data_IF_721961739941
#
_entry.id   IF_721961739941
#
_cell.length_a   1.000
_cell.length_b   1.000
_cell.length_c   1.000
_cell.angle_alpha   90.00
_cell.angle_beta   90.00
_cell.angle_gamma   90.00
#
_symmetry.space_group_name_H-M   'P 1'
#
loop_
_entity.id
_entity.type
_entity.pdbx_description
1 polymer ?
#
# COMPACT_ATOMS: atom_id res chain seq x y z
N UNK A 1 37.60 16.09 -7.56
CA UNK A 1 36.00 15.34 -7.69
C UNK A 1 36.15 14.25 -9.12
N UNK A 2 36.31 12.97 -9.15
CA UNK A 2 36.51 12.04 -9.89
C UNK A 2 35.23 11.80 -10.78
N UNK A 3 35.05 12.67 -11.85
CA UNK A 3 33.90 12.92 -12.67
C UNK A 3 33.44 11.33 -13.18
N UNK A 4 34.61 10.89 -13.14
CA UNK A 4 34.87 9.30 -14.07
C UNK A 4 33.80 8.44 -13.13
N UNK A 5 34.03 8.35 -11.61
CA UNK A 5 33.48 7.84 -10.75
C UNK A 5 32.18 8.14 -10.11
N UNK A 6 31.72 9.02 -10.61
CA UNK A 6 30.28 9.52 -10.92
C UNK A 6 29.38 8.98 -12.28
N UNK A 7 29.80 8.44 -13.39
CA UNK A 7 29.52 8.08 -14.32
C UNK A 7 29.83 6.59 -14.34
N UNK A 8 30.44 5.75 -13.06
CA UNK A 8 30.31 4.83 -12.85
C UNK A 8 28.97 3.64 -12.41
N UNK A 9 28.24 2.86 -12.97
CA UNK A 9 26.97 2.27 -12.89
C UNK A 9 27.13 1.32 -10.87
N UNK A 10 26.81 1.59 -10.03
CA UNK A 10 26.97 1.58 -8.74
C UNK A 10 26.21 1.80 -7.51
N UNK A 11 25.74 1.11 -6.71
CA UNK A 11 24.97 2.01 -5.07
C UNK A 11 26.06 2.95 -4.35
N UNK A 12 27.07 2.48 -4.23
CA UNK A 12 27.43 3.48 -3.57
C UNK A 12 29.16 3.89 -4.45
N UNK A 13 29.72 5.04 -3.90
CA UNK A 13 30.56 5.83 -4.62
C UNK A 13 31.67 5.21 -3.85
N UNK A 14 33.12 4.85 -4.14
CA UNK A 14 34.10 4.37 -3.43
C UNK A 14 34.69 5.47 -2.56
N UNK A 15 34.63 5.41 -1.29
CA UNK A 15 35.50 6.04 -0.15
C UNK A 15 34.56 7.34 0.41
N UNK A 16 33.25 7.14 -0.09
CA UNK A 16 31.90 8.32 0.68
C UNK A 16 30.90 7.24 0.71
N UNK A 17 30.32 7.51 2.05
CA UNK A 17 29.11 7.42 2.18
C UNK A 17 27.47 7.97 0.90
N UNK A 18 27.45 7.87 0.03
CA UNK A 18 27.13 8.34 -1.01
C UNK A 18 26.60 7.61 -2.12
N UNK A 19 25.58 7.83 -3.09
CA UNK A 19 25.10 7.12 -4.16
C UNK A 19 25.84 7.86 -5.53
N UNK A 20 26.46 7.21 -6.26
CA UNK A 20 26.90 7.49 -7.91
C UNK A 20 25.82 8.16 -8.63
N UNK A 21 26.22 9.51 -9.25
CA UNK A 21 24.97 10.11 -10.08
C UNK A 21 24.17 9.56 -10.66
N UNK A 22 24.93 8.59 -11.34
CA UNK A 22 24.92 7.65 -12.69
C UNK A 22 23.27 6.65 -12.18
N UNK A 23 23.55 6.27 -10.64
CA UNK A 23 22.65 5.48 -10.11
C UNK A 23 21.57 6.12 -9.17
N UNK A 24 21.85 7.48 -8.91
CA UNK A 24 20.96 8.02 -8.68
C UNK A 24 19.61 8.68 -10.08
N UNK A 25 20.39 8.87 -10.68
CA UNK A 25 19.40 9.54 -11.80
C UNK A 25 18.45 8.59 -12.76
N UNK A 26 19.13 6.94 -12.51
CA UNK A 26 18.78 5.79 -13.61
C UNK A 26 17.37 5.39 -12.27
N UNK A 27 17.97 4.94 -11.01
CA UNK A 27 16.98 3.97 -10.78
C UNK A 27 16.37 5.49 -10.11
N UNK A 28 16.69 6.29 -9.07
CA UNK A 28 15.76 7.12 -8.42
C UNK A 28 15.09 8.25 -8.79
N UNK A 29 15.50 8.72 -10.29
CA UNK A 29 14.81 9.43 -11.18
C UNK A 29 14.06 8.71 -12.20
N UNK A 30 14.74 8.02 -13.49
CA UNK A 30 13.95 7.37 -14.24
C UNK A 30 13.01 6.42 -13.98
N UNK A 31 13.16 5.46 -13.02
CA UNK A 31 12.57 4.13 -12.60
C UNK A 31 11.09 4.31 -12.18
N UNK A 32 10.92 5.49 -11.19
CA UNK A 32 9.38 5.86 -10.48
C UNK A 32 8.77 6.93 -11.70
N UNK A 33 9.41 7.87 -12.54
CA UNK A 33 8.72 8.14 -13.72
C UNK A 33 8.01 7.26 -14.54
N UNK A 34 9.14 6.15 -15.03
CA UNK A 34 8.90 5.77 -16.22
C UNK A 34 7.46 5.10 -15.18
N UNK A 35 7.61 4.38 -14.20
CA UNK A 35 6.26 3.60 -13.68
C UNK A 35 5.54 4.13 -13.50
N UNK A 36 5.22 5.57 -13.43
CA UNK A 36 4.14 6.79 -13.10
C UNK A 36 3.65 6.86 -14.78
N UNK A 37 4.35 6.84 -15.14
CA UNK A 37 3.66 7.22 -17.00
C UNK A 37 3.34 5.72 -17.47
N UNK A 38 3.48 4.71 -17.24
CA UNK A 38 2.73 3.70 -17.66
C UNK A 38 1.03 3.58 -17.36
N UNK A 39 1.37 3.94 -15.33
CA UNK A 39 0.15 3.78 -14.89
C UNK A 39 -0.65 5.03 -14.65
N UNK A 40 -0.05 6.01 -14.79
CA UNK A 40 -1.53 7.04 -14.58
C UNK A 40 -2.16 7.70 -15.98
N UNK A 41 -1.81 7.27 -17.57
CA UNK A 41 -2.58 6.72 -18.53
C UNK A 41 -3.71 5.97 -18.14
N UNK A 42 -3.63 5.03 -17.54
CA UNK A 42 -4.66 3.71 -17.50
C UNK A 42 -5.59 3.83 -16.47
N UNK A 43 -4.85 4.65 -15.58
CA UNK A 43 -5.65 5.15 -14.20
C UNK A 43 -6.71 6.19 -14.73
N UNK A 44 -6.09 7.28 -15.54
CA UNK A 44 -7.03 8.13 -16.25
C UNK A 44 -8.40 7.54 -17.34
N UNK A 45 -7.85 6.35 -18.00
CA UNK A 45 -9.14 6.26 -19.04
C UNK A 45 -9.69 4.90 -17.76
N UNK A 46 -9.38 4.62 -16.94
CA UNK A 46 -10.23 3.98 -16.12
C UNK A 46 -11.38 5.02 -15.55
N UNK A 47 -11.13 6.02 -15.02
CA UNK A 47 -12.03 7.11 -14.50
C UNK A 47 -12.50 7.63 -15.64
N UNK A 48 -12.56 7.96 -17.06
CA UNK A 48 -13.40 9.15 -17.88
C UNK A 48 -14.15 7.83 -18.25
N UNK A 49 -13.56 6.38 -18.37
CA UNK A 49 -14.83 5.26 -18.35
C UNK A 49 -16.23 5.25 -17.60
N UNK A 50 -15.97 6.24 -16.17
CA UNK A 50 -17.10 6.21 -15.44
C UNK A 50 -18.02 7.20 -15.53
N UNK A 51 -19.34 7.14 -15.66
CA UNK A 51 -20.17 8.04 -16.42
C UNK A 51 -20.09 9.42 -14.89
N UNK A 52 -19.75 10.56 -15.60
CA UNK A 52 -19.53 11.71 -14.88
C UNK A 52 -20.65 12.24 -14.26
N UNK A 53 -22.03 11.18 -13.35
CA UNK A 53 -22.99 11.71 -12.52
C UNK A 53 -23.02 12.40 -11.49
N UNK A 54 -22.15 11.76 -10.56
CA UNK A 54 -23.07 12.00 -9.03
C UNK A 54 -22.07 12.97 -8.60
N UNK A 55 -20.85 13.09 -8.64
CA UNK A 55 -19.90 14.53 -8.08
C UNK A 55 -19.58 15.40 -8.38
N UNK A 56 -20.30 16.37 -7.80
CA UNK A 56 -20.45 17.74 -8.47
C UNK A 56 -19.56 18.37 -7.25
N UNK A 57 -18.44 18.61 -7.48
CA UNK A 57 -17.38 19.22 -6.81
C UNK A 57 -17.45 20.38 -6.79
N UNK A 58 -17.72 21.53 -6.09
CA UNK A 58 -18.45 22.86 -5.97
C UNK A 58 -16.56 23.54 -6.16
N UNK A 59 -16.97 24.31 -6.85
CA UNK A 59 -15.94 25.41 -7.47
C UNK A 59 -14.71 25.57 -6.55
N UNK A 60 -13.91 24.72 -7.09
CA UNK A 60 -12.72 24.38 -5.64
C UNK A 60 -11.61 25.16 -5.99
N UNK A 61 -11.21 25.97 -5.31
CA UNK A 61 -10.00 27.02 -4.89
C UNK A 61 -8.79 25.67 -4.63
N UNK A 62 -9.25 24.72 -3.98
CA UNK A 62 -8.21 23.45 -4.44
C UNK A 62 -7.75 23.27 -5.38
N UNK A 63 -8.73 22.61 -6.48
CA UNK A 63 -8.20 22.33 -7.16
C UNK A 63 -7.05 23.48 -8.38
N UNK A 64 -7.37 24.57 -8.38
CA UNK A 64 -6.62 25.71 -8.74
C UNK A 64 -5.17 25.70 -8.26
N UNK A 65 -5.34 25.48 -6.88
CA UNK A 65 -3.94 25.46 -6.31
C UNK A 65 -3.03 24.01 -6.24
N UNK A 66 -4.07 22.97 -6.49
CA UNK A 66 -2.75 21.97 -7.11
C UNK A 66 -2.66 21.74 -8.47
N UNK A 67 -3.23 22.92 -9.12
CA UNK A 67 -2.99 22.86 -10.47
C UNK A 67 -1.19 24.30 -10.99
N UNK A 68 -1.77 24.88 -9.41
CA UNK A 68 -0.70 26.34 -10.10
C UNK A 68 0.31 25.34 -9.43
N UNK A 69 0.37 24.68 -8.00
CA UNK A 69 1.73 24.28 -7.85
C UNK A 69 2.12 23.37 -8.90
N UNK A 70 1.50 22.58 -9.78
CA UNK A 70 1.92 21.73 -10.53
C UNK A 70 2.43 22.87 -11.50
N UNK A 71 1.80 23.89 -11.81
CA UNK A 71 2.88 24.96 -12.71
C UNK A 71 4.02 25.24 -12.27
N UNK A 72 4.04 25.76 -11.05
CA UNK A 72 5.50 25.98 -10.35
C UNK A 72 6.43 24.71 -10.46
N UNK A 73 5.62 23.77 -10.24
CA UNK A 73 6.94 22.51 -10.27
C UNK A 73 7.48 21.95 -11.78
N UNK A 74 6.34 22.34 -12.96
CA UNK A 74 6.99 22.39 -13.90
C UNK A 74 8.32 23.41 -14.40
N UNK A 75 8.05 24.67 -14.29
CA UNK A 75 9.13 25.85 -14.13
C UNK A 75 10.52 25.52 -13.65
N UNK A 76 10.01 24.86 -12.42
CA UNK A 76 11.37 24.58 -11.54
C UNK A 76 11.82 23.62 -12.46
N UNK A 77 11.31 22.46 -13.12
CA UNK A 77 12.28 21.31 -13.69
C UNK A 77 12.80 22.15 -14.77
N UNK A 78 12.02 23.04 -15.30
CA UNK A 78 12.49 23.33 -16.77
C UNK A 78 13.83 23.85 -16.33
N UNK A 79 13.75 24.54 -15.70
CA UNK A 79 15.24 25.44 -14.85
C UNK A 79 16.34 24.29 -14.78
N UNK A 80 16.24 23.15 -14.04
CA UNK A 80 16.64 22.18 -13.51
C UNK A 80 17.01 21.10 -15.02
N UNK A 81 16.29 21.00 -15.79
CA UNK A 81 16.88 20.72 -17.22
C UNK A 81 18.13 21.69 -18.01
N UNK A 82 17.73 22.96 -17.75
CA UNK A 82 18.20 23.99 -18.34
C UNK A 82 19.84 23.75 -17.78
N UNK A 83 19.98 23.61 -16.65
CA UNK A 83 21.28 23.73 -15.83
C UNK A 83 21.99 22.49 -16.07
N UNK A 84 21.26 21.47 -16.15
CA UNK A 84 21.78 20.00 -16.95
C UNK A 84 22.38 20.13 -18.15
N UNK A 85 21.71 21.08 -19.15
CA UNK A 85 21.92 20.95 -20.61
C UNK A 85 23.25 22.49 -20.43
N UNK A 86 23.88 22.50 -19.41
CA UNK A 86 24.98 23.74 -19.82
C UNK A 86 26.07 23.50 -19.39
N UNK A 87 27.23 23.60 -20.63
CA UNK A 87 28.50 22.97 -20.70
C UNK A 87 29.34 22.83 -19.24
N UNK A 88 29.12 23.86 -18.27
CA UNK A 88 29.91 23.94 -17.27
C UNK A 88 29.64 22.47 -16.26
N UNK A 89 28.23 22.03 -16.40
CA UNK A 89 27.92 21.17 -14.99
C UNK A 89 28.61 19.89 -15.71
N UNK A 90 28.95 19.16 -14.64
CA UNK A 90 29.27 17.81 -14.71
C UNK A 90 28.40 17.06 -14.54
N UNK A 91 27.81 16.87 -15.73
CA UNK A 91 26.87 15.81 -16.12
C UNK A 91 26.79 14.14 -16.46
N UNK A 92 26.19 13.68 -16.60
CA UNK A 92 26.04 12.27 -17.09
C UNK A 92 25.10 11.38 -18.52
N UNK A 93 25.70 11.18 -19.13
CA UNK A 93 24.62 10.70 -20.41
C UNK A 93 23.34 10.54 -20.13
N UNK A 94 22.92 10.58 -19.09
CA UNK A 94 21.67 10.37 -18.61
C UNK A 94 21.18 11.18 -17.93
N UNK A 95 21.65 12.30 -17.62
CA UNK A 95 21.46 13.45 -16.43
C UNK A 95 19.68 14.70 -17.36
N UNK A 96 20.38 14.62 -18.62
CA UNK A 96 19.36 15.60 -19.42
C UNK A 96 17.87 14.05 -20.02
N UNK A 97 18.62 13.21 -20.20
CA UNK A 97 17.19 12.41 -20.03
C UNK A 97 16.56 12.38 -18.54
N UNK A 98 16.99 11.99 -18.08
CA UNK A 98 15.64 11.81 -16.59
C UNK A 98 15.15 13.48 -15.97
N UNK A 99 15.72 14.14 -16.45
CA UNK A 99 15.21 16.00 -16.72
C UNK A 99 14.25 16.08 -17.64
N UNK A 100 14.32 15.31 -18.84
CA UNK A 100 13.59 15.41 -19.92
C UNK A 100 11.99 14.90 -19.35
N UNK A 101 11.94 13.85 -18.90
CA UNK A 101 11.26 12.34 -18.97
C UNK A 101 10.40 13.16 -17.84
N UNK A 102 10.93 13.66 -16.22
CA UNK A 102 10.30 14.42 -15.15
C UNK A 102 9.39 15.49 -15.65
N UNK A 103 9.86 16.24 -16.62
CA UNK A 103 8.79 17.29 -17.60
C UNK A 103 7.16 16.41 -18.23
N UNK A 104 7.77 15.70 -18.65
CA UNK A 104 6.71 14.83 -19.09
C UNK A 104 5.73 14.33 -18.09
N UNK A 105 6.34 13.49 -17.44
CA UNK A 105 5.47 13.13 -15.83
C UNK A 105 4.66 14.14 -15.14
N UNK A 106 5.10 15.37 -15.11
CA UNK A 106 3.92 16.64 -14.16
C UNK A 106 3.46 16.25 -15.40
N UNK A 107 3.45 16.78 -16.66
CA UNK A 107 1.81 17.01 -17.35
C UNK A 107 1.22 15.43 -17.48
N UNK A 108 1.86 14.23 -16.94
CA UNK A 108 0.92 13.26 -16.75
C UNK A 108 0.28 13.53 -15.18
N UNK A 109 1.15 13.83 -14.58
CA UNK A 109 0.06 14.74 -13.07
C UNK A 109 -0.89 15.49 -12.97
N UNK A 110 -0.50 16.32 -14.59
CA UNK A 110 -1.73 17.32 -14.25
C UNK A 110 -3.09 16.94 -14.55
N UNK A 111 -2.56 16.06 -15.75
CA UNK A 111 -3.86 15.08 -16.37
C UNK A 111 -4.16 14.09 -15.29
N UNK A 112 -3.89 13.17 -14.82
CA UNK A 112 -4.04 12.85 -13.24
C UNK A 112 -5.24 13.80 -12.10
N UNK A 113 -4.25 14.57 -11.81
CA UNK A 113 -5.24 15.63 -10.75
C UNK A 113 -6.27 16.38 -11.89
N UNK A 114 -6.70 16.59 -12.50
CA UNK A 114 -8.15 16.69 -13.37
C UNK A 114 -9.21 15.94 -13.45
N UNK A 115 -8.14 14.95 -13.77
CA UNK A 115 -9.63 13.41 -13.69
C UNK A 115 -10.34 12.83 -12.59
N UNK A 116 -9.30 12.85 -11.54
CA UNK A 116 -9.56 12.66 -10.08
C UNK A 116 -10.05 13.63 -9.43
N UNK A 117 -9.85 14.71 -10.16
CA UNK A 117 -11.20 16.13 -9.50
C UNK A 117 -12.55 15.67 -10.07
N UNK A 118 -12.43 15.09 -11.48
CA UNK A 118 -13.88 15.29 -12.21
C UNK A 118 -14.52 14.30 -11.60
N UNK A 119 -14.18 13.02 -11.66
CA UNK A 119 -14.51 11.58 -11.65
C UNK A 119 -14.48 10.89 -9.95
N UNK A 120 -13.96 11.02 -9.85
CA UNK A 120 -13.90 10.56 -8.09
C UNK A 120 -13.80 11.45 -6.72
N UNK A 121 -14.93 11.40 -6.11
CA UNK A 121 -14.83 11.46 -4.47
C UNK A 121 -13.42 11.47 -3.60
N UNK A 122 -12.91 10.46 -4.09
CA UNK A 122 -11.19 10.44 -3.19
C UNK A 122 -10.52 11.23 -3.83
N UNK A 123 -9.06 11.74 -2.70
CA UNK A 123 -7.75 12.04 -3.35
C UNK A 123 -7.48 10.49 -3.94
N UNK A 124 -6.32 10.96 -4.50
CA UNK A 124 -6.16 10.30 -5.65
C UNK A 124 -5.05 9.58 -5.33
N UNK A 125 -5.21 8.09 -4.35
CA UNK A 125 -4.58 7.50 -4.02
C UNK A 125 -2.94 7.11 -4.70
N UNK A 126 -3.27 7.09 -6.43
CA UNK A 126 -1.82 7.08 -7.26
C UNK A 126 -0.70 8.24 -6.44
N UNK A 127 -1.72 9.66 -7.16
CA UNK A 127 -0.60 10.83 -6.71
C UNK A 127 -0.05 10.60 -5.24
N UNK A 128 -0.58 10.14 -4.62
CA UNK A 128 -0.02 10.09 -3.21
C UNK A 128 1.42 9.09 -2.72
N UNK A 129 1.00 7.87 -3.43
CA UNK A 129 2.11 6.52 -3.32
C UNK A 129 3.29 7.56 -4.15
N UNK A 130 2.84 7.51 -5.51
CA UNK A 130 3.92 8.53 -5.97
C UNK A 130 4.44 9.39 -5.63
N UNK A 131 4.67 10.49 -4.93
CA UNK A 131 4.98 10.97 -4.58
C UNK A 131 5.51 11.16 -3.25
N UNK A 132 4.78 10.16 -2.65
CA UNK A 132 5.40 9.56 -1.57
C UNK A 132 6.81 9.00 -1.61
N UNK A 133 6.72 7.97 -2.23
CA UNK A 133 8.37 7.56 -2.90
C UNK A 133 8.87 8.16 -3.77
N UNK A 134 8.50 9.23 -4.25
CA UNK A 134 9.53 10.06 -4.58
C UNK A 134 10.12 11.45 -4.36
N UNK A 135 9.34 11.40 -3.11
CA UNK A 135 9.88 12.27 -1.67
C UNK A 135 10.92 11.65 -0.85
N UNK A 136 10.74 9.95 -0.78
CA UNK A 136 12.03 9.86 -0.06
C UNK A 136 13.04 9.64 -0.84
N UNK A 137 12.92 9.15 -1.99
CA UNK A 137 14.49 9.43 -3.40
C UNK A 137 14.74 10.12 -3.75
N UNK A 138 14.00 11.60 -3.62
CA UNK A 138 14.78 13.23 -4.39
C UNK A 138 15.57 13.30 -2.90
N UNK A 139 14.67 12.60 -1.52
CA UNK A 139 15.58 13.38 -0.44
C UNK A 139 17.41 12.89 -0.22
N UNK A 140 17.70 11.75 -0.67
CA UNK A 140 18.57 11.13 -1.27
C UNK A 140 19.68 12.30 -2.49
N UNK A 141 18.45 12.38 -3.67
CA UNK A 141 19.19 13.30 -4.24
C UNK A 141 19.71 14.68 -3.78
N UNK A 142 18.79 15.36 -3.03
CA UNK A 142 19.38 16.43 -2.41
C UNK A 142 20.10 16.40 -1.44
N UNK A 143 20.48 15.53 -0.83
CA UNK A 143 21.65 15.28 0.08
C UNK A 143 23.15 15.23 -0.83
N UNK A 144 22.88 14.30 -1.95
CA UNK A 144 23.93 14.09 -2.49
C UNK A 144 24.34 15.27 -3.80
N UNK A 145 23.44 15.88 -4.52
CA UNK A 145 24.05 17.76 -4.73
C UNK A 145 24.24 18.46 -3.73
N UNK A 146 23.80 18.70 -2.50
CA UNK A 146 24.75 19.42 -1.67
C UNK A 146 26.08 18.84 -1.00
N UNK A 147 25.93 17.98 -1.18
CA UNK A 147 27.49 17.30 -0.93
C UNK A 147 28.92 17.77 -1.78
N UNK A 148 28.13 17.80 -3.07
CA UNK A 148 28.80 18.06 -4.17
C UNK A 148 29.27 19.86 -4.38
N UNK A 149 30.25 20.12 -4.15
CA UNK A 149 30.31 21.53 -4.43
C UNK A 149 30.22 22.37 -5.56
N UNK A 150 30.44 21.62 -6.57
CA UNK A 150 30.15 22.81 -7.85
C UNK A 150 27.82 22.50 -8.24
N UNK A 151 27.82 21.82 -7.44
CA UNK A 151 26.36 21.24 -7.82
C UNK A 151 25.08 21.96 -6.97
N UNK A 152 26.05 22.91 -6.01
CA UNK A 152 25.21 23.94 -4.98
C UNK A 152 23.21 24.66 -5.22
N UNK A 153 23.50 25.15 -6.38
CA UNK A 153 22.37 25.96 -7.16
C UNK A 153 21.63 24.70 -7.52
N UNK A 154 21.82 23.64 -8.31
CA UNK A 154 20.86 22.60 -8.08
C UNK A 154 20.21 21.86 -7.16
N UNK A 155 21.25 21.74 -6.48
CA UNK A 155 21.01 21.42 -5.18
C UNK A 155 19.70 22.29 -4.57
N UNK A 156 19.57 23.38 -4.65
CA UNK A 156 18.64 24.22 -4.23
C UNK A 156 17.39 24.64 -4.47
N UNK A 157 17.74 24.34 -6.11
CA UNK A 157 16.41 24.08 -6.73
C UNK A 157 15.33 22.85 -6.72
N UNK A 158 16.49 22.17 -6.56
CA UNK A 158 15.32 19.89 -6.55
C UNK A 158 15.19 20.52 -4.97
N UNK A 159 15.96 21.29 -4.12
CA UNK A 159 15.37 21.25 -2.32
C UNK A 159 14.34 21.56 -2.99
N UNK A 160 13.57 22.54 -3.37
CA UNK A 160 12.56 23.69 -3.61
C UNK A 160 11.29 22.70 -4.34
N UNK A 161 11.78 21.79 -5.20
CA UNK A 161 10.89 21.05 -5.89
C UNK A 161 10.59 20.06 -5.23
N UNK A 162 11.39 19.48 -4.36
CA UNK A 162 11.29 18.61 -3.14
C UNK A 162 10.18 19.34 -2.18
N UNK A 163 10.19 20.19 -1.51
CA UNK A 163 9.12 21.18 -0.79
C UNK A 163 7.99 21.64 -1.41
N UNK A 164 7.93 21.84 -2.90
CA UNK A 164 6.89 21.82 -3.59
C UNK A 164 5.89 20.60 -3.88
N UNK A 165 6.20 19.10 -4.14
CA UNK A 165 6.07 17.96 -3.73
C UNK A 165 5.80 17.88 -2.42
N UNK A 166 5.73 17.91 -1.33
CA UNK A 166 5.48 17.95 -0.61
C UNK A 166 4.32 18.22 0.48
N UNK A 167 4.18 19.90 -0.51
CA UNK A 167 3.14 20.60 -0.12
C UNK A 167 1.85 20.05 -1.02
N UNK A 168 2.34 19.47 -2.36
CA UNK A 168 1.33 18.73 -3.13
C UNK A 168 1.00 17.43 -1.88
N UNK A 169 1.58 16.81 -1.61
CA UNK A 169 1.17 15.55 -0.73
C UNK A 169 0.24 16.55 0.43
N UNK A 170 0.45 17.10 1.09
CA UNK A 170 -0.31 18.09 1.83
C UNK A 170 -1.33 18.13 1.50
N UNK A 171 -1.48 18.79 0.37
CA UNK A 171 -2.61 19.17 -0.23
C UNK A 171 -3.68 17.93 -1.10
N UNK A 172 -3.14 16.85 -1.01
CA UNK A 172 -3.71 16.03 -1.62
C UNK A 172 -4.52 15.15 -0.28
N UNK A 173 -3.64 15.64 1.14
CA UNK A 173 -4.64 14.66 1.94
C UNK A 173 -5.15 15.35 2.73
N UNK A 174 -5.36 16.07 2.14
CA UNK A 174 -7.01 17.53 3.16
C UNK A 174 -8.10 16.58 2.21
N UNK A 175 -9.50 16.01 3.16
CA UNK A 175 -10.80 15.52 2.52
C UNK A 175 -11.50 16.06 1.54
N UNK A 176 -11.79 15.60 0.57
CA UNK A 176 -12.90 16.25 -0.21
C UNK A 176 -14.08 16.58 0.40
N UNK A 177 -14.39 17.90 0.88
CA UNK A 177 -15.94 18.13 0.82
C UNK A 177 -17.06 17.81 0.17
N UNK A 178 -18.01 17.36 0.36
CA UNK A 178 -19.33 17.18 -0.63
C UNK A 178 -20.13 18.62 -0.60
N UNK A 179 -20.44 19.15 -1.70
CA UNK A 179 -21.27 19.84 -2.09
C UNK A 179 -22.74 19.89 -1.77
N UNK A 180 -22.94 18.67 -1.67
CA UNK A 180 -24.54 18.09 -1.37
C UNK A 180 -24.86 17.82 -0.19
N UNK A 181 -24.16 17.88 0.98
CA UNK A 181 -24.80 17.57 1.99
C UNK A 181 -24.87 15.97 2.29
N UNK A 182 -24.82 15.06 1.60
CA UNK A 182 -24.80 13.85 1.51
C UNK A 182 -23.69 13.44 2.54
N UNK A 183 -24.18 12.51 3.55
CA UNK A 183 -22.64 11.77 4.18
C UNK A 183 -22.44 10.82 3.33
N UNK A 184 -21.43 10.68 3.40
CA UNK A 184 -20.14 10.12 2.91
C UNK A 184 -19.26 9.34 3.97
N UNK A 185 -19.19 8.17 3.44
CA UNK A 185 -18.00 7.60 4.45
C UNK A 185 -17.20 8.94 4.49
N UNK A 186 -16.32 9.03 5.89
CA UNK A 186 -15.44 9.54 5.99
C UNK A 186 -14.30 9.09 5.51
N UNK A 187 -13.82 7.38 5.45
CA UNK A 187 -12.89 6.78 4.71
C UNK A 187 -12.88 6.97 3.42
N UNK A 188 -13.70 6.95 2.95
CA UNK A 188 -13.89 7.50 1.33
C UNK A 188 -13.12 8.59 0.67
N UNK A 189 -13.49 9.61 1.95
CA UNK A 189 -12.97 10.93 1.40
C UNK A 189 -11.67 11.53 1.98
N UNK A 190 -10.89 10.69 2.33
CA UNK A 190 -9.36 10.69 3.29
C UNK A 190 -8.21 10.31 2.49
N UNK A 191 -7.59 11.31 2.29
CA UNK A 191 -6.20 11.00 1.67
C UNK A 191 -5.47 9.55 1.92
N UNK A 192 -4.63 9.66 1.81
CA UNK A 192 -3.87 8.13 1.66
C UNK A 192 -3.82 7.63 3.24
N UNK A 193 -2.70 8.85 3.72
CA UNK A 193 -1.63 9.14 5.27
C UNK A 193 -2.68 9.10 5.80
N UNK A 194 -3.79 9.97 5.84
CA UNK A 194 -4.92 9.99 7.09
C UNK A 194 -5.77 8.80 6.67
N UNK A 195 -6.13 8.15 5.74
CA UNK A 195 -6.36 6.65 5.49
C UNK A 195 -5.69 5.34 6.34
N UNK A 196 -3.94 5.58 5.96
CA UNK A 196 -2.92 4.52 7.08
C UNK A 196 -2.68 5.11 8.42
N UNK A 197 -2.91 5.72 8.56
CA UNK A 197 -2.88 6.19 10.24
C UNK A 197 -4.50 6.27 10.80
N UNK A 198 -5.15 5.66 10.19
CA UNK A 198 -6.91 5.82 10.40
C UNK A 198 -7.21 7.13 10.77
N UNK A 199 -6.87 8.39 10.78
CA UNK A 199 -6.70 9.74 11.44
C UNK A 199 -8.29 9.92 11.46
N UNK A 200 -9.44 9.44 10.32
CA UNK A 200 -11.02 9.61 10.40
C UNK A 200 -11.45 9.08 12.08
N UNK A 201 -10.67 7.92 12.47
CA UNK A 201 -11.39 7.36 13.51
C UNK A 201 -11.17 7.99 14.70
N UNK A 202 -9.99 8.78 14.87
CA UNK A 202 -10.13 9.98 15.99
C UNK A 202 -11.09 11.12 16.00
N UNK A 203 -12.29 10.90 15.19
CA UNK A 203 -13.09 11.54 15.39
C UNK A 203 -14.38 10.77 16.29
N UNK A 204 -14.33 9.59 15.72
CA UNK A 204 -15.09 9.10 16.27
C UNK A 204 -15.21 8.45 18.20
N UNK A 205 -13.55 8.07 18.09
CA UNK A 205 -12.87 7.81 19.38
C UNK A 205 -13.26 8.96 20.31
N UNK A 206 -12.69 10.22 19.85
CA UNK A 206 -13.15 11.34 20.89
C UNK A 206 -14.53 11.17 21.09
N UNK A 207 -15.30 10.98 19.98
CA UNK A 207 -16.71 11.05 20.87
C UNK A 207 -17.17 10.27 21.87
N UNK A 208 -16.75 8.87 21.65
CA UNK A 208 -17.02 7.86 22.59
C UNK A 208 -16.28 8.21 23.71
N UNK A 209 -15.06 9.16 23.71
CA UNK A 209 -14.94 9.26 25.22
C UNK A 209 -15.48 10.19 26.08
N UNK A 210 -16.51 11.02 25.36
CA UNK A 210 -17.23 12.02 25.68
C UNK A 210 -18.53 11.76 26.05
N UNK A 211 -19.04 10.67 25.08
CA UNK A 211 -20.43 10.34 25.61
C UNK A 211 -20.47 9.31 24.73
N UNK A 212 -21.55 8.42 25.15
CA UNK A 212 -21.59 7.06 24.84
C UNK A 212 -22.05 6.77 23.16
N UNK A 213 -21.66 5.92 22.59
CA UNK A 213 -21.68 6.03 20.92
C UNK A 213 -22.93 5.34 20.76
N UNK A 214 -23.58 6.18 19.89
CA UNK A 214 -24.96 5.56 18.96
C UNK A 214 -24.77 5.42 17.86
N UNK A 215 -25.77 4.28 17.13
CA UNK A 215 -25.99 3.84 15.76
C UNK A 215 -25.31 5.08 15.04
N UNK A 216 -26.19 6.39 15.13
CA UNK A 216 -26.30 7.54 14.22
C UNK A 216 -25.07 8.26 14.44
N UNK A 217 -24.14 7.94 15.47
CA UNK A 217 -22.86 8.63 15.90
C UNK A 217 -21.41 7.69 14.75
N UNK A 218 -22.13 6.96 14.09
CA UNK A 218 -21.02 5.93 13.14
C UNK A 218 -21.43 6.26 11.72
N UNK A 219 -20.08 6.47 11.05
CA UNK A 219 -19.90 6.88 9.63
C UNK A 219 -21.19 5.81 8.95
N UNK A 220 -21.33 6.42 7.77
CA UNK A 220 -22.76 5.64 7.12
C UNK A 220 -21.83 4.78 6.32
N UNK A 221 -21.41 3.42 5.74
CA UNK A 221 -21.25 2.73 5.19
C UNK A 221 -21.41 3.67 3.24
N UNK A 222 -22.09 4.24 3.31
CA UNK A 222 -22.23 5.60 2.18
C UNK A 222 -21.47 5.85 1.61
N UNK A 223 -21.07 5.31 0.43
CA UNK A 223 -20.16 5.88 -0.78
C UNK A 223 -19.15 5.05 -0.78
N UNK A 224 -19.26 3.96 -0.19
CA UNK A 224 -18.27 2.41 -0.64
C UNK A 224 -18.65 1.47 -1.33
N UNK A 225 -18.78 1.83 -2.71
CA UNK A 225 -19.31 1.14 -3.96
C UNK A 225 -18.72 -0.35 -4.08
N UNK A 226 -17.95 -0.73 -3.14
CA UNK A 226 -16.89 -2.26 -3.06
C UNK A 226 -17.70 -2.80 -1.51
N UNK A 227 -18.51 -2.12 -0.30
CA UNK A 227 -18.87 -2.44 1.01
C UNK A 227 -20.18 -2.46 0.74
N UNK A 228 -20.88 -1.70 0.06
CA UNK A 228 -22.50 -1.13 0.49
C UNK A 228 -23.61 -2.83 -0.08
N UNK A 229 -24.21 -2.65 0.61
CA UNK A 229 -24.93 -4.10 1.17
C UNK A 229 -25.61 -4.74 -0.43
N UNK A 230 -26.86 -3.59 -1.03
CA UNK A 230 -26.68 -3.80 -2.53
C UNK A 230 -26.21 -4.12 -3.62
N UNK A 231 -24.62 -3.44 -3.52
CA UNK A 231 -23.71 -3.89 -4.32
C UNK A 231 -23.27 -5.19 -3.95
N UNK A 232 -22.43 -5.59 -2.92
CA UNK A 232 -22.30 -6.78 -2.54
C UNK A 232 -23.56 -7.88 -2.68
N UNK A 233 -24.53 -8.10 -2.93
CA UNK A 233 -25.68 -9.11 -3.12
C UNK A 233 -25.47 -9.10 -4.91
N UNK A 234 -25.58 -7.89 -5.28
CA UNK A 234 -26.11 -8.11 -6.68
C UNK A 234 -24.32 -8.53 -7.39
N UNK A 235 -23.63 -8.15 -6.68
CA UNK A 235 -22.21 -9.20 -7.38
C UNK A 235 -22.26 -10.39 -7.02
N UNK A 236 -22.23 -10.44 -5.79
CA UNK A 236 -22.04 -12.43 -5.52
C UNK A 236 -23.24 -13.25 -6.16
N UNK A 237 -24.69 -12.33 -6.18
CA UNK A 237 -25.86 -12.90 -6.48
C UNK A 237 -25.66 -13.15 -7.90
N UNK A 238 -25.10 -12.50 -8.66
CA UNK A 238 -24.64 -12.24 -10.60
C UNK A 238 -23.28 -13.46 -10.64
N UNK A 239 -22.63 -13.97 -10.02
CA UNK A 239 -21.99 -14.69 -9.82
C UNK A 239 -22.35 -16.10 -9.27
N UNK A 240 -22.93 -16.10 -8.52
CA UNK A 240 -23.66 -17.01 -7.87
C UNK A 240 -24.71 -18.01 -9.16
N UNK A 241 -25.57 -16.96 -9.89
CA UNK A 241 -26.51 -17.50 -10.40
C UNK A 241 -25.66 -17.95 -11.60
N UNK A 242 -24.26 -17.95 -12.55
CA UNK A 242 -23.53 -18.17 -13.27
C UNK A 242 -22.81 -19.18 -12.61
N UNK A 243 -22.31 -19.38 -11.78
CA UNK A 243 -21.76 -20.77 -11.76
C UNK A 243 -22.30 -22.12 -11.38
N UNK A 244 -21.76 -23.07 -11.71
CA UNK A 244 -21.75 -24.61 -11.88
C UNK A 244 -21.88 -25.55 -10.42
N UNK A 245 -23.49 -25.11 -10.18
CA UNK A 245 -23.68 -26.40 -8.82
C UNK A 245 -23.35 -27.14 -8.62
N UNK A 246 -23.42 -28.07 -9.46
CA UNK A 246 -22.13 -29.40 -9.89
C UNK A 246 -21.24 -29.65 -8.59
N UNK A 247 -20.20 -28.86 -9.00
CA UNK A 247 -18.55 -28.10 -8.62
C UNK A 247 -18.63 -28.37 -7.48
N UNK A 248 -17.95 -29.00 -6.80
CA UNK A 248 -17.44 -29.27 -5.23
C UNK A 248 -17.22 -27.92 -4.73
N UNK A 249 -16.78 -26.98 -5.18
CA UNK A 249 -16.14 -25.40 -4.50
C UNK A 249 -16.86 -24.31 -5.26
N UNK A 250 -18.13 -24.92 -5.99
CA UNK A 250 -18.63 -23.48 -6.83
C UNK A 250 -19.02 -22.32 -5.81
N UNK A 251 -19.48 -21.87 -4.85
CA UNK A 251 -19.51 -21.01 -4.02
C UNK A 251 -18.03 -20.21 -3.44
N UNK A 252 -17.31 -20.76 -3.19
CA UNK A 252 -16.39 -20.70 -2.56
C UNK A 252 -15.96 -20.20 -3.81
N UNK A 253 -15.47 -19.97 -5.24
CA UNK A 253 -15.12 -19.73 -6.18
C UNK A 253 -15.85 -18.85 -6.85
N UNK A 254 -17.42 -18.84 -6.60
CA UNK A 254 -18.32 -17.42 -6.82
C UNK A 254 -18.29 -16.54 -5.80
N UNK A 255 -17.75 -16.67 -4.58
CA UNK A 255 -17.18 -15.84 -3.72
C UNK A 255 -15.90 -14.88 -4.10
N UNK A 256 -15.34 -15.64 -4.23
CA UNK A 256 -13.78 -15.24 -5.22
C UNK A 256 -13.52 -14.60 -6.01
N UNK A 257 -14.35 -14.70 -6.98
CA UNK A 257 -14.75 -14.44 -8.60
C UNK A 257 -15.61 -13.01 -8.44
N UNK A 258 -16.26 -12.72 -7.27
CA UNK A 258 -17.29 -11.68 -6.71
C UNK A 258 -16.48 -10.38 -6.08
N UNK A 259 -15.19 -10.90 -5.64
CA UNK A 259 -14.42 -10.14 -4.36
C UNK A 259 -13.20 -10.06 -4.53
N UNK A 260 -12.28 -10.77 -5.82
CA UNK A 260 -11.18 -10.64 -6.28
C UNK A 260 -10.22 -9.18 -6.31
N UNK A 261 -10.95 -8.40 -6.60
CA UNK A 261 -10.35 -7.31 -6.66
C UNK A 261 -10.35 -6.63 -5.37
N UNK A 262 -10.77 -6.83 -3.85
CA UNK A 262 -10.23 -6.44 -2.85
C UNK A 262 -9.50 -7.70 -2.14
N UNK A 263 -9.44 -8.81 -2.61
CA UNK A 263 -8.42 -10.19 -2.86
C UNK A 263 -6.84 -9.03 -3.00
N UNK A 264 -6.92 -9.02 -4.42
CA UNK A 264 -5.53 -8.77 -4.91
C UNK A 264 -4.83 -7.07 -4.78
N UNK A 265 -5.88 -6.37 -3.67
CA UNK A 265 -5.62 -4.68 -3.47
C UNK A 265 -4.67 -4.95 -2.08
N UNK A 266 -5.12 -6.43 -1.58
CA UNK A 266 -4.19 -6.69 -0.19
C UNK A 266 -2.83 -6.82 -0.69
N UNK A 267 -2.55 -7.97 -1.44
CA UNK A 267 -1.14 -8.43 -1.73
C UNK A 267 0.08 -7.66 -2.21
N UNK A 268 -0.29 -6.57 -2.94
CA UNK A 268 1.15 -5.69 -2.57
C UNK A 268 1.41 -5.17 -1.16
N UNK A 269 0.53 -4.82 -0.35
CA UNK A 269 0.95 -4.35 0.98
C UNK A 269 1.74 -5.50 2.00
N UNK A 270 1.07 -6.51 1.23
CA UNK A 270 1.27 -8.22 2.22
C UNK A 270 3.09 -8.53 1.95
N UNK A 271 3.61 -8.11 0.53
CA UNK A 271 4.64 -8.37 -0.12
C UNK A 271 5.47 -7.13 0.27
N UNK A 272 5.25 -5.92 0.51
CA UNK A 272 5.62 -4.98 1.12
C UNK A 272 6.38 -5.27 2.95
N UNK A 273 5.06 -5.76 3.35
CA UNK A 273 5.99 -6.34 4.53
C UNK A 273 6.53 -7.56 4.93
N UNK A 274 6.54 -8.24 4.17
CA UNK A 274 7.56 -9.41 3.70
C UNK A 274 8.82 -8.78 3.86
N UNK A 275 9.16 -7.91 3.04
CA UNK A 275 10.37 -6.98 2.62
C UNK A 275 10.99 -6.20 3.38
N UNK A 276 10.56 -5.90 3.98
CA UNK A 276 10.72 -4.74 5.35
C UNK A 276 11.05 -5.71 6.24
N UNK A 277 10.28 -6.79 6.50
CA UNK A 277 10.57 -8.11 7.79
C UNK A 277 11.94 -8.50 7.62
N UNK A 278 12.14 -8.91 6.37
CA UNK A 278 13.53 -9.31 6.11
C UNK A 278 14.36 -8.31 5.94
N UNK A 279 14.13 -7.00 5.46
CA UNK A 279 15.42 -6.28 5.78
C UNK A 279 15.87 -5.92 7.14
N UNK A 280 15.15 -6.27 8.05
CA UNK A 280 15.59 -6.46 9.60
C UNK A 280 16.98 -6.97 9.67
N UNK A 281 17.49 -8.11 9.73
CA UNK A 281 18.25 -8.92 9.26
C UNK A 281 19.52 -8.49 9.06
N UNK A 282 19.67 -7.73 8.06
CA UNK A 282 20.23 -7.00 7.47
C UNK A 282 20.70 -5.82 7.66
N UNK A 283 19.99 -4.73 8.01
CA UNK A 283 20.23 -3.89 8.88
C UNK A 283 20.83 -4.17 10.15
N UNK A 284 20.76 -5.10 10.95
CA UNK A 284 21.31 -5.38 12.14
C UNK A 284 22.44 -5.95 12.39
N UNK A 285 22.67 -7.12 10.87
CA UNK A 285 24.28 -7.38 10.41
C UNK A 285 24.73 -6.14 9.85
N UNK A 286 24.38 -4.86 9.53
CA UNK A 286 25.20 -3.65 9.27
C UNK A 286 25.60 -2.90 9.94
N UNK A 287 24.49 -2.97 11.16
CA UNK A 287 24.96 -2.08 12.85
C UNK A 287 25.90 -2.70 13.09
N UNK A 288 25.96 -4.01 13.74
CA UNK A 288 26.93 -5.01 14.53
C UNK A 288 28.17 -4.59 13.60
N UNK A 289 28.67 -4.59 12.43
CA UNK A 289 29.71 -4.78 11.30
C UNK A 289 30.07 -3.46 11.68
N UNK A 290 29.54 -1.90 11.31
CA UNK A 290 29.84 -0.57 11.79
C UNK A 290 30.12 -0.48 12.83
N UNK A 291 29.45 -1.23 14.19
CA UNK A 291 30.54 -1.13 15.16
C UNK A 291 31.20 -2.07 15.68
N UNK A 292 32.02 -3.22 14.97
CA UNK A 292 32.88 -3.39 15.33
C UNK A 292 34.33 -2.54 14.63
N UNK A 293 34.21 -2.44 13.15
CA UNK A 293 35.42 -1.51 12.72
C UNK A 293 35.97 -0.22 13.41
N UNK A 294 37.26 -0.30 13.95
CA UNK A 294 37.56 0.98 14.59
C UNK A 294 37.39 2.18 14.22
N UNK A 295 37.41 2.75 14.70
CA UNK A 295 36.52 4.61 14.18
C UNK A 295 37.14 5.33 12.98
N UNK A 296 36.48 5.13 12.02
CA UNK A 296 36.68 5.95 11.10
C UNK A 296 36.43 7.32 10.89
N UNK A 297 36.78 8.40 10.45
CA UNK A 297 36.34 9.83 10.27
C UNK A 297 34.78 10.09 9.92
N UNK A 298 33.94 8.87 9.10
CA UNK A 298 33.19 8.58 8.36
C UNK A 298 31.73 8.36 9.36
N UNK A 299 32.22 8.23 10.54
CA UNK A 299 30.89 7.79 11.58
C UNK A 299 29.93 8.21 11.71
N UNK A 300 29.82 9.59 11.92
CA UNK A 300 28.44 10.30 11.68
C UNK A 300 27.22 10.37 10.78
N UNK A 301 28.30 10.30 9.71
CA UNK A 301 27.19 10.00 8.43
C UNK A 301 26.90 8.62 8.14
N UNK A 302 27.32 7.30 8.43
CA UNK A 302 27.12 6.18 8.28
C UNK A 302 26.29 5.86 9.88
N UNK A 303 26.05 6.58 10.74
CA UNK A 303 25.02 6.35 11.96
C UNK A 303 23.94 6.80 11.35
N UNK A 304 23.71 8.15 11.16
CA UNK A 304 22.63 9.15 10.48
C UNK A 304 21.53 8.14 9.48
N UNK A 305 22.71 7.74 7.84
CA UNK A 305 22.44 7.07 7.50
C UNK A 305 21.74 5.49 7.74
N UNK A 306 21.65 4.92 8.43
CA UNK A 306 21.63 3.94 9.24
C UNK A 306 20.21 3.46 10.74
N UNK A 307 20.16 4.88 11.27
CA UNK A 307 19.19 5.88 11.67
C UNK A 307 17.87 5.78 10.54
N UNK A 308 18.29 6.72 9.47
CA UNK A 308 17.13 6.71 8.27
C UNK A 308 16.63 5.30 8.13
N UNK A 309 17.55 4.17 7.71
CA UNK A 309 17.27 2.90 7.41
C UNK A 309 16.40 2.33 8.39
N UNK A 310 16.58 2.33 9.71
CA UNK A 310 16.14 2.07 10.59
C UNK A 310 14.63 2.66 10.60
N UNK A 311 14.33 3.90 10.88
CA UNK A 311 13.20 4.30 10.83
C UNK A 311 12.24 4.03 9.48
N UNK A 312 12.77 3.93 8.43
CA UNK A 312 12.48 3.10 6.98
C UNK A 312 11.74 2.09 7.30
N UNK A 313 12.36 0.94 7.43
CA UNK A 313 11.98 -0.39 7.69
C UNK A 313 11.09 -0.51 8.71
N UNK A 314 10.93 -0.14 9.76
CA UNK A 314 9.82 -0.06 10.95
C UNK A 314 8.97 0.71 11.01
N UNK A 315 8.65 1.80 10.14
CA UNK A 315 7.95 2.43 9.46
C UNK A 315 6.87 1.81 8.41
N UNK A 316 7.95 1.49 7.87
CA UNK A 316 7.04 0.45 6.26
C UNK A 316 6.88 -0.92 6.76
N UNK A 317 7.33 -1.51 7.86
CA UNK A 317 6.87 -2.35 8.55
C UNK A 317 5.01 -2.36 9.13
N UNK A 318 4.85 -1.02 9.81
CA UNK A 318 3.90 -0.34 10.59
C UNK A 318 2.59 -0.55 9.35
N UNK A 319 3.05 0.41 8.29
CA UNK A 319 2.30 1.14 7.33
C UNK A 319 1.68 -0.30 6.21
N UNK A 320 3.16 -1.15 6.39
CA UNK A 320 2.59 -2.14 5.31
C UNK A 320 1.75 -3.21 6.24
N UNK A 321 1.63 -3.37 6.96
CA UNK A 321 1.12 -3.93 8.19
C UNK A 321 -0.29 -3.68 8.18
N UNK A 322 -0.89 -2.49 8.83
CA UNK A 322 -1.94 -1.76 8.63
C UNK A 322 -2.76 -1.93 7.63
N UNK A 323 -2.00 -1.79 6.17
CA UNK A 323 -3.04 -2.16 5.06
C UNK A 323 -3.37 -2.76 4.55
N UNK A 324 -2.04 -4.03 4.52
CA UNK A 324 -3.04 -5.55 4.08
C UNK A 324 -4.16 -6.16 5.49
N UNK A 325 -3.63 -6.04 6.68
CA UNK A 325 -4.72 -6.28 7.54
C UNK A 325 -6.20 -5.66 7.28
N UNK A 326 -6.52 -4.52 6.85
CA UNK A 326 -7.38 -3.26 6.74
C UNK A 326 -8.05 -4.04 5.26
N UNK A 327 -7.06 -4.38 4.31
CA UNK A 327 -7.70 -5.00 3.15
C UNK A 327 -8.29 -6.47 3.38
N UNK A 328 -7.83 -7.68 4.34
CA UNK A 328 -8.46 -8.32 4.19
C UNK A 328 -9.42 -8.37 5.44
N UNK A 329 -9.32 -7.30 6.01
CA UNK A 329 -11.13 -6.94 6.77
C UNK A 329 -12.11 -6.42 6.15
N UNK A 330 -11.85 -5.40 5.23
CA UNK A 330 -12.37 -5.21 3.72
C UNK A 330 -13.27 -6.67 3.21
N UNK A 331 -12.39 -7.62 3.10
CA UNK A 331 -12.67 -9.16 2.04
C UNK A 331 -13.67 -9.81 3.22
N UNK A 332 -13.41 -9.62 4.55
CA UNK A 332 -13.91 -10.29 5.56
C UNK A 332 -15.05 -9.84 5.64
N UNK A 333 -15.58 -8.77 5.59
CA UNK A 333 -17.12 -7.45 5.56
C UNK A 333 -17.65 -8.24 4.67
N UNK A 334 -17.11 -8.07 3.03
CA UNK A 334 -17.38 -7.95 1.60
C UNK A 334 -17.73 -9.84 1.88
N UNK A 335 -17.71 -10.78 2.14
CA UNK A 335 -17.85 -12.43 2.55
C UNK A 335 -19.13 -11.86 3.30
N UNK A 336 -18.51 -11.99 4.40
CA UNK A 336 -20.00 -11.75 5.18
C UNK A 336 -21.22 -11.31 5.06
N UNK A 337 -21.38 -9.89 4.33
CA UNK A 337 -22.61 -8.81 4.08
C UNK A 337 -22.84 -10.23 2.70
N UNK A 338 -22.29 -10.50 2.06
CA UNK A 338 -22.74 -11.30 0.41
C UNK A 338 -23.25 -12.29 0.78
N UNK A 339 -22.62 -13.22 1.78
CA UNK A 339 -23.21 -14.97 2.31
C UNK A 339 -24.57 -14.71 2.77
N UNK A 340 -24.57 -13.81 3.87
CA UNK A 340 -25.62 -13.35 5.09
C UNK A 340 -27.19 -12.88 4.09
N UNK A 341 -26.57 -12.44 3.03
CA UNK A 341 -27.57 -11.83 2.38
C UNK A 341 -28.17 -13.09 1.51
N UNK A 342 -27.36 -13.90 0.61
CA UNK A 342 -27.63 -14.57 0.03
C UNK A 342 -28.68 -15.75 0.62
N UNK A 343 -28.24 -16.41 1.98
CA UNK A 343 -28.80 -17.04 2.80
C UNK A 343 -30.14 -16.71 3.21
N UNK A 344 -30.75 -15.25 3.16
CA UNK A 344 -31.15 -14.83 3.68
C UNK A 344 -32.29 -14.54 2.66
N UNK A 345 -32.07 -14.57 1.61
CA UNK A 345 -32.37 -14.66 0.14
C UNK A 345 -33.45 -16.49 -0.04
N UNK A 346 -32.46 -16.90 -0.07
CA UNK A 346 -32.43 -18.73 0.49
C UNK A 346 -33.68 -18.97 1.44
N UNK A 347 -33.65 -18.14 2.44
CA UNK A 347 -34.21 -18.98 3.61
C UNK A 347 -35.82 -18.33 3.51
N UNK A 348 -36.17 -17.10 2.93
CA UNK A 348 -37.66 -16.58 2.44
C UNK A 348 -38.10 -17.22 1.42
N UNK A 349 -37.01 -17.92 0.80
CA UNK A 349 -37.66 -18.96 -0.44
C UNK A 349 -37.93 -20.31 -0.37
N UNK A 350 -37.78 -20.59 0.76
CA UNK A 350 -37.95 -22.05 1.10
C UNK A 350 -39.40 -22.27 2.05
N UNK A 351 -39.97 -23.81 2.05
CA UNK A 351 -41.08 -23.95 2.43
C UNK A 351 -41.07 -23.99 4.09
N UNK A 352 -42.07 -23.48 4.34
CA UNK A 352 -42.39 -23.99 6.11
C UNK A 352 -41.71 -24.86 7.13
N UNK A 353 -42.10 -26.21 6.31
CA UNK A 353 -41.52 -27.08 6.99
C UNK A 353 -39.93 -27.43 6.90
N UNK A 354 -39.47 -26.76 5.58
CA UNK A 354 -38.07 -26.49 5.75
C UNK A 354 -37.25 -25.45 6.45
N UNK A 355 -37.77 -24.89 6.73
CA UNK A 355 -37.23 -23.45 7.50
C UNK A 355 -37.13 -23.56 8.83
N UNK A 356 -38.49 -24.63 9.28
CA UNK A 356 -38.35 -25.29 10.69
C UNK A 356 -37.30 -25.30 11.22
N UNK A 357 -36.22 -25.98 10.47
CA UNK A 357 -34.76 -26.01 10.80
C UNK A 357 -33.97 -25.06 11.78
N UNK A 358 -33.87 -24.67 12.44
CA UNK A 358 -32.84 -23.86 12.85
C UNK A 358 -30.79 -23.38 12.44
N UNK A 359 -31.07 -24.49 11.11
CA UNK A 359 -30.14 -24.49 10.40
C UNK A 359 -29.56 -22.85 9.56
N UNK A 360 -31.03 -22.25 9.15
CA UNK A 360 -30.61 -21.32 8.40
C UNK A 360 -29.95 -20.14 9.29
N UNK A 361 -30.64 -19.91 10.85
CA UNK A 361 -30.01 -19.20 11.97
C UNK A 361 -28.38 -19.19 12.40
N UNK A 362 -28.09 -20.85 12.37
CA UNK A 362 -26.75 -21.28 12.81
C UNK A 362 -25.94 -21.12 11.52
N UNK A 363 -26.14 -21.24 10.42
CA UNK A 363 -25.52 -20.90 8.96
C UNK A 363 -25.00 -19.57 9.12
N UNK A 364 -26.53 -18.54 9.10
CA UNK A 364 -25.76 -16.73 9.03
C UNK A 364 -24.84 -16.63 10.78
N UNK A 365 -24.53 -17.39 11.41
CA UNK A 365 -24.13 -16.82 12.42
C UNK A 365 -22.82 -17.40 12.53
N UNK A 366 -22.58 -18.84 13.06
CA UNK A 366 -21.76 -19.63 13.76
C UNK A 366 -21.01 -19.98 12.46
N UNK A 367 -21.33 -20.66 11.34
CA UNK A 367 -20.36 -20.54 10.24
C UNK A 367 -19.84 -19.60 9.23
N UNK A 368 -20.65 -18.53 9.58
CA UNK A 368 -20.03 -17.28 8.67
C UNK A 368 -19.10 -16.79 9.32
N UNK A 369 -19.23 -16.85 11.06
CA UNK A 369 -18.19 -16.33 11.40
C UNK A 369 -16.80 -17.35 12.05
N UNK A 370 -16.75 -18.86 11.51
CA UNK A 370 -15.77 -19.70 11.11
C UNK A 370 -15.20 -19.18 9.95
N UNK A 371 -15.95 -18.95 8.79
CA UNK A 371 -15.18 -18.42 7.70
C UNK A 371 -14.97 -17.21 7.60
N UNK A 372 -15.03 -15.96 8.08
CA UNK A 372 -14.63 -15.12 8.80
C UNK A 372 -13.65 -14.95 9.12
N UNK A 373 -13.51 -16.04 10.46
CA UNK A 373 -12.14 -15.99 11.14
C UNK A 373 -11.12 -16.52 10.51
N UNK A 374 -11.03 -17.70 9.44
CA UNK A 374 -10.01 -18.59 8.39
C UNK A 374 -9.80 -17.24 7.32
N UNK A 375 -10.52 -16.55 7.02
CA UNK A 375 -10.10 -15.27 6.28
C UNK A 375 -9.36 -13.80 6.41
N UNK A 376 -9.01 -13.97 8.08
CA UNK A 376 -8.20 -13.29 8.33
C UNK A 376 -6.76 -13.71 8.07
N UNK A 377 -6.04 -15.01 8.13
CA UNK A 377 -5.34 -15.39 7.50
C UNK A 377 -4.81 -16.03 6.07
N UNK A 378 -6.09 -15.60 5.44
CA UNK A 378 -5.98 -15.57 4.10
C UNK A 378 -4.56 -14.67 3.11
N UNK A 379 -4.12 -13.89 3.44
CA UNK A 379 -2.82 -13.22 2.93
C UNK A 379 -1.61 -14.00 3.48
N UNK A 380 -1.39 -14.67 4.95
CA UNK A 380 -0.34 -15.07 5.43
C UNK A 380 -0.30 -16.77 4.88
N UNK A 381 -1.31 -17.29 4.64
CA UNK A 381 -1.13 -19.01 4.31
C UNK A 381 -0.08 -18.70 2.68
N UNK A 382 -0.63 -17.91 1.87
CA UNK A 382 0.55 -17.68 0.26
C UNK A 382 1.76 -17.15 0.85
N UNK A 383 2.09 -16.50 1.55
CA UNK A 383 2.92 -15.42 1.94
C UNK A 383 3.86 -16.00 2.63
N UNK A 384 3.44 -16.94 3.78
CA UNK A 384 4.44 -18.12 4.29
C UNK A 384 5.27 -18.75 3.41
N UNK A 385 4.85 -19.52 2.59
CA UNK A 385 5.63 -20.48 0.87
C UNK A 385 7.19 -18.95 0.43
N UNK A 386 6.42 -17.68 0.50
CA UNK A 386 7.36 -17.25 -0.17
C UNK A 386 8.77 -16.70 0.82
N UNK A 387 7.76 -16.21 2.27
CA UNK A 387 8.92 -16.02 3.28
C UNK A 387 9.97 -17.01 3.77
N UNK A 388 9.52 -18.35 3.73
CA UNK A 388 9.92 -19.82 3.86
C UNK A 388 11.27 -19.83 2.75
N UNK A 389 10.48 -19.81 1.82
CA UNK A 389 11.68 -20.03 0.92
C UNK A 389 12.61 -18.85 0.90
N UNK A 390 12.37 -17.52 1.23
CA UNK A 390 13.27 -16.32 1.53
C UNK A 390 14.65 -16.85 2.25
N UNK A 391 13.58 -17.44 3.61
CA UNK A 391 14.31 -17.54 4.86
C UNK A 391 15.63 -18.68 4.92
N UNK A 392 15.08 -19.56 3.88
CA UNK A 392 16.08 -20.41 3.66
C UNK A 392 17.04 -20.30 2.84
N UNK A 393 17.03 -19.12 1.78
CA UNK A 393 17.54 -18.84 0.90
C UNK A 393 18.87 -17.73 1.79
N UNK A 394 18.30 -16.99 2.92
CA UNK A 394 19.10 -16.30 3.25
C UNK A 394 20.11 -17.03 4.51
N UNK A 395 19.32 -17.83 5.28
CA UNK A 395 20.03 -18.42 6.56
C UNK A 395 21.25 -19.43 5.77
N UNK A 396 21.06 -20.62 4.01
CA UNK A 396 22.03 -20.81 3.27
C UNK A 396 23.24 -19.57 3.21
N UNK A 397 23.01 -18.42 3.23
CA UNK A 397 23.74 -18.12 2.48
C UNK A 397 24.80 -17.36 3.90
N UNK A 398 24.31 -17.28 5.22
CA UNK A 398 25.09 -17.27 6.22
C UNK A 398 25.58 -18.30 7.10
N UNK A 399 25.10 -19.56 6.82
CA UNK A 399 25.82 -20.61 8.08
C UNK A 399 25.83 -21.56 6.94
N UNK A 400 25.48 -21.46 5.61
CA UNK A 400 25.90 -22.49 4.93
C UNK A 400 25.29 -23.79 4.66
N UNK A 401 25.11 -25.04 4.32
CA UNK A 401 24.22 -26.11 4.53
C UNK A 401 23.77 -26.70 5.72
N UNK A 402 24.77 -26.02 6.47
CA UNK A 402 23.98 -26.01 8.11
C UNK A 402 22.37 -25.59 8.38
N UNK A 403 22.36 -24.69 7.44
CA UNK A 403 20.49 -24.37 7.65
C UNK A 403 19.73 -25.75 7.22
N UNK A 404 19.89 -26.64 7.08
CA UNK A 404 18.57 -27.60 6.75
C UNK A 404 18.82 -28.43 8.41
N UNK A 405 19.38 -28.53 8.96
CA UNK A 405 19.57 -28.81 10.60
C UNK A 405 18.01 -28.04 11.32
N UNK A 406 18.07 -26.68 10.79
CA UNK A 406 16.94 -26.00 11.44
C UNK A 406 15.53 -26.72 10.74
N UNK A 407 15.70 -27.41 9.79
CA UNK A 407 14.16 -27.71 9.30
C UNK A 407 13.76 -29.07 10.07
N UNK A 408 14.64 -29.98 10.86
CA UNK A 408 14.43 -31.13 11.59
C UNK A 408 13.42 -30.70 12.14
N UNK A 409 13.76 -30.25 13.50
CA UNK A 409 12.87 -29.61 14.54
C UNK A 409 11.54 -29.02 14.03
N UNK A 410 11.27 -28.08 12.97
CA UNK A 410 10.61 -27.42 12.28
C UNK A 410 9.19 -28.54 11.42
N UNK A 411 9.85 -29.70 11.01
CA UNK A 411 9.07 -30.35 10.50
C UNK A 411 8.39 -31.18 11.52
N UNK A 412 9.23 -31.67 12.74
CA UNK A 412 8.96 -32.71 13.46
C UNK A 412 7.43 -31.56 14.66
N UNK A 413 8.08 -30.23 14.31
CA UNK A 413 7.16 -29.79 15.53
C UNK A 413 5.69 -29.12 14.56
N UNK A 414 5.60 -29.17 13.05
CA UNK A 414 4.69 -29.07 12.33
C UNK A 414 3.76 -30.28 12.24
N UNK A 415 4.52 -31.42 12.14
CA UNK A 415 3.72 -33.16 12.08
C UNK A 415 2.82 -33.49 13.59
N UNK A 416 4.00 -32.66 14.75
CA UNK A 416 2.98 -32.77 15.85
C UNK A 416 1.62 -32.10 16.24
N UNK A 417 1.94 -30.98 15.85
CA UNK A 417 0.72 -29.77 15.67
C UNK A 417 -0.02 -30.33 14.67
N UNK A 418 0.04 -30.96 13.79
CA UNK A 418 -1.22 -31.65 12.69
C UNK A 418 -1.55 -32.67 13.61
N UNK A 419 -1.08 -33.58 14.41
CA UNK A 419 -1.74 -34.87 15.15
C UNK A 419 -2.37 -34.27 16.19
N UNK A 420 -2.00 -33.41 16.61
CA UNK A 420 -2.80 -32.41 17.93
C UNK A 420 -4.10 -31.94 17.27
N UNK A 421 -4.15 -31.03 16.56
CA UNK A 421 -5.08 -30.24 15.49
C UNK A 421 -6.39 -31.22 15.33
N UNK A 422 -5.82 -32.52 14.92
CA UNK A 422 -6.64 -33.58 14.66
C UNK A 422 -7.43 -34.11 15.60
N UNK A 423 -7.20 -34.44 17.10
CA UNK A 423 -7.30 -34.85 18.14
C UNK A 423 -8.47 -33.16 18.73
N UNK A 424 -8.18 -32.25 18.23
CA UNK A 424 -9.24 -31.09 19.47
C UNK A 424 -10.80 -31.14 18.88
N UNK A 425 -10.79 -31.55 17.42
CA UNK A 425 -12.24 -31.42 16.58
C UNK A 425 -13.26 -32.30 17.54
N UNK A 426 -13.22 -33.49 17.84
CA UNK A 426 -13.86 -34.75 18.15
C UNK A 426 -13.53 -34.37 19.79
N UNK A 427 -12.58 -33.89 20.45
CA UNK A 427 -12.52 -33.32 21.53
C UNK A 427 -13.44 -32.46 22.05
N UNK A 428 -13.38 -31.14 21.44
CA UNK A 428 -14.57 -30.34 21.33
C UNK A 428 -15.90 -30.35 21.10
N UNK A 429 -16.11 -31.50 20.28
CA UNK A 429 -17.33 -31.73 20.32
C UNK A 429 -17.95 -32.61 21.27
N UNK A 430 -16.99 -34.01 22.00
CA UNK A 430 -17.55 -34.25 23.38
C UNK A 430 -17.79 -33.38 24.49
N UNK A 431 -16.92 -32.56 24.63
CA UNK A 431 -16.74 -31.54 25.28
C UNK A 431 -18.16 -30.65 25.46
N UNK A 432 -18.30 -30.15 24.42
CA UNK A 432 -19.38 -29.60 24.41
C UNK A 432 -21.22 -30.30 24.27
N UNK A 433 -21.21 -31.95 23.96
CA UNK A 433 -22.00 -32.99 24.37
C UNK A 433 -22.65 -32.93 25.75
N UNK A 434 -21.09 -32.87 27.03
CA UNK A 434 -21.20 -33.04 28.31
C UNK A 434 -21.46 -31.49 29.28
N UNK A 435 -21.74 -30.65 28.13
CA UNK A 435 -22.19 -29.11 29.15
C UNK A 435 -23.23 -28.82 28.47
#
# INVERSE_FOLDING_TARGET
>A
MNVSADASFGPQLEGQFDFTLLFEQSIFSIGPSALFLVVAPVRVAVLASRKPGAWKTARSKRLWSKLACLTVLFILQVVVLVLWSLPATPHTEISVAAASLSLVEILAMGCLVWAEHRYSPSPSMTLSIYLSVTILLDLSIVRSLFLRSDLVALGGITAGTLALKLFILALEEVPKKNSTGSKVSEEVSSGLWSRSVFWWLLTTFRKGFNSFLGIDDLSTLAGDSQLHSPSLISRLGHKWQLADKSARYCLACAAFRAFQSIFWAGVIPRLCFTGFSFAQPFLINTIVNSLGASTHQDSHQVAGGLVGATALIYVGIALSKCHYTHCANRLIVAVRGGLVALIFDKAIALDASTAKDSAAVTLMSTDIDGIASALQKIHDIWASFIELGLAIFLLERQIGSACFLILIPAMVSSFATGRVARGMGPARMEWNSKV
#
